data_IF_922502915523
#
_entry.id   IF_922502915523
#
_cell.length_a   1.000
_cell.length_b   1.000
_cell.length_c   1.000
_cell.angle_alpha   90.00
_cell.angle_beta   90.00
_cell.angle_gamma   90.00
#
_symmetry.space_group_name_H-M   'P 1'
#
loop_
_entity.id
_entity.type
_entity.pdbx_description
1 polymer ?
#
# COMPACT_ATOMS: atom_id res chain seq x y z
N UNK A 1 16.29 11.19 -12.18
CA UNK A 1 15.16 11.57 -12.84
C UNK A 1 14.39 10.81 -11.83
N UNK A 2 13.55 11.94 -10.75
CA UNK A 2 12.70 11.43 -9.47
C UNK A 2 11.11 11.13 -10.83
N UNK A 3 10.97 10.00 -10.24
CA UNK A 3 9.68 9.36 -10.59
C UNK A 3 8.58 10.00 -10.10
N UNK A 4 7.74 10.44 -11.31
CA UNK A 4 6.25 11.34 -11.19
C UNK A 4 5.49 10.66 -10.26
N UNK A 5 4.84 11.59 -9.35
CA UNK A 5 4.04 11.14 -8.59
C UNK A 5 3.06 10.10 -9.26
N UNK A 6 2.61 8.81 -8.46
CA UNK A 6 1.18 8.16 -8.65
C UNK A 6 0.26 8.87 -8.65
N UNK A 7 -0.76 9.42 -9.49
CA UNK A 7 -1.35 10.08 -9.22
C UNK A 7 -2.35 9.81 -9.64
N UNK A 8 -2.46 8.49 -11.11
CA UNK A 8 -3.34 8.08 -11.98
C UNK A 8 -3.40 7.13 -12.18
N UNK A 9 -3.91 6.50 -13.03
CA UNK A 9 -3.40 4.89 -13.90
C UNK A 9 -2.32 4.53 -14.20
N UNK A 10 -2.01 5.54 -15.15
CA UNK A 10 -1.24 5.75 -15.99
C UNK A 10 0.34 5.62 -15.98
N UNK A 11 0.63 6.21 -14.37
CA UNK A 11 1.48 6.65 -13.93
C UNK A 11 1.40 5.33 -12.55
N UNK A 12 0.82 5.19 -12.48
CA UNK A 12 0.62 3.66 -12.04
C UNK A 12 0.84 2.36 -12.10
N UNK A 13 0.47 2.10 -13.63
CA UNK A 13 0.58 0.92 -14.41
C UNK A 13 2.41 1.32 -14.53
N UNK A 14 3.01 2.45 -15.10
CA UNK A 14 4.23 2.44 -15.20
C UNK A 14 5.01 2.36 -14.34
N UNK A 15 4.78 2.48 -13.23
CA UNK A 15 5.41 2.66 -12.22
C UNK A 15 5.93 1.20 -11.75
N UNK A 16 4.78 0.18 -11.77
CA UNK A 16 4.96 -0.98 -11.16
C UNK A 16 5.30 -2.20 -12.41
N UNK A 17 5.42 -2.07 -13.73
CA UNK A 17 5.92 -2.54 -14.59
C UNK A 17 7.46 -2.37 -14.53
N UNK A 18 7.79 -1.16 -14.62
CA UNK A 18 9.06 -0.45 -14.43
C UNK A 18 9.94 -1.09 -13.12
N UNK A 19 8.99 -1.39 -12.02
CA UNK A 19 9.46 -2.42 -11.10
C UNK A 19 9.69 -3.40 -11.30
N UNK A 20 8.89 -4.33 -11.85
CA UNK A 20 8.87 -5.77 -12.19
C UNK A 20 9.89 -6.07 -13.61
N UNK A 21 9.90 -5.14 -14.01
CA UNK A 21 11.04 -5.12 -14.89
C UNK A 21 12.56 -4.74 -14.88
N UNK A 22 12.62 -4.31 -13.18
CA UNK A 22 13.83 -4.18 -12.62
C UNK A 22 14.23 -5.73 -12.09
N UNK A 23 13.21 -6.21 -11.28
CA UNK A 23 12.99 -7.22 -10.68
C UNK A 23 13.28 -8.63 -11.69
N UNK A 24 12.75 -8.76 -12.68
CA UNK A 24 13.29 -9.23 -14.00
C UNK A 24 14.51 -9.48 -14.07
N UNK A 25 14.96 -8.37 -14.16
CA UNK A 25 16.77 -7.94 -14.63
C UNK A 25 17.56 -8.67 -13.88
N UNK A 26 17.40 -8.26 -12.27
CA UNK A 26 18.08 -8.94 -11.28
C UNK A 26 18.24 -10.20 -11.31
N UNK A 27 16.99 -11.12 -11.62
CA UNK A 27 16.87 -12.35 -10.94
C UNK A 27 17.78 -12.60 -12.37
N UNK A 28 18.08 -12.30 -13.59
CA UNK A 28 18.98 -12.65 -14.41
C UNK A 28 20.56 -12.84 -14.50
N UNK A 29 20.81 -11.97 -13.21
CA UNK A 29 22.61 -11.80 -12.94
C UNK A 29 22.91 -12.51 -12.77
N UNK A 30 24.21 -13.04 -12.68
CA UNK A 30 25.00 -13.93 -11.64
C UNK A 30 25.02 -13.31 -9.77
N UNK A 31 24.71 -11.92 -9.77
CA UNK A 31 24.78 -12.06 -8.04
C UNK A 31 23.75 -11.47 -8.03
N UNK A 32 22.06 -11.59 -9.00
CA UNK A 32 21.08 -11.38 -8.12
C UNK A 32 20.23 -13.15 -8.52
N UNK A 33 20.74 -13.94 -8.94
CA UNK A 33 20.38 -15.14 -9.17
C UNK A 33 19.08 -15.86 -7.57
N UNK A 34 19.82 -15.72 -6.31
CA UNK A 34 19.31 -15.91 -5.36
C UNK A 34 19.05 -14.80 -4.34
N UNK A 35 18.54 -14.00 -4.88
CA UNK A 35 18.00 -12.71 -4.56
C UNK A 35 16.36 -12.43 -4.11
N UNK A 36 15.80 -13.07 -4.69
CA UNK A 36 14.26 -13.40 -4.58
C UNK A 36 13.97 -15.11 -4.13
N UNK A 37 13.14 -15.30 -3.42
CA UNK A 37 13.05 -16.60 -3.37
C UNK A 37 11.77 -17.53 -4.57
N UNK A 38 12.16 -18.47 -4.77
CA UNK A 38 11.34 -19.04 -5.93
C UNK A 38 9.92 -18.42 -5.81
N UNK A 39 8.76 -19.08 -5.15
CA UNK A 39 7.96 -18.66 -5.18
C UNK A 39 7.21 -16.74 -4.84
N UNK A 40 8.47 -16.12 -4.58
CA UNK A 40 8.24 -14.79 -4.61
C UNK A 40 8.59 -14.52 -5.90
N UNK A 41 9.48 -14.92 -7.26
CA UNK A 41 9.85 -14.74 -8.60
C UNK A 41 8.41 -15.73 -9.46
N UNK A 42 7.69 -16.71 -9.09
CA UNK A 42 6.58 -16.86 -9.25
C UNK A 42 5.92 -15.69 -9.40
N UNK A 43 5.56 -14.67 -8.15
CA UNK A 43 4.72 -13.74 -8.33
C UNK A 43 4.83 -12.39 -9.31
N UNK A 44 6.01 -12.80 -9.99
CA UNK A 44 6.32 -11.53 -11.20
C UNK A 44 5.65 -12.15 -12.39
N UNK A 45 5.27 -13.20 -12.36
CA UNK A 45 4.26 -13.53 -13.45
C UNK A 45 3.30 -13.01 -13.82
N UNK A 46 2.41 -12.94 -15.18
CA UNK A 46 1.30 -12.44 -15.34
C UNK A 46 0.70 -13.10 -15.39
N UNK A 47 0.81 -14.51 -15.87
CA UNK A 47 -0.45 -15.53 -15.85
C UNK A 47 -0.53 -15.77 -13.91
N UNK A 48 0.27 -15.10 -13.28
CA UNK A 48 -0.59 -15.50 -11.72
C UNK A 48 -1.44 -14.64 -10.79
N UNK A 49 -2.03 -13.46 -12.15
CA UNK A 49 -2.48 -12.55 -11.23
C UNK A 49 -4.08 -12.85 -10.82
N UNK A 50 -4.44 -13.93 -10.91
CA UNK A 50 -5.87 -14.47 -10.47
C UNK A 50 -5.22 -15.29 -9.00
N UNK A 51 -4.11 -14.95 -8.77
CA UNK A 51 -3.90 -15.66 -7.24
C UNK A 51 -3.73 -14.64 -5.96
N UNK A 52 -4.07 -13.03 -7.45
CA UNK A 52 -4.54 -12.04 -5.94
C UNK A 52 -3.32 -11.61 -5.13
N UNK A 53 -1.46 -12.03 -5.23
CA UNK A 53 -0.67 -12.06 -4.46
C UNK A 53 -0.42 -10.38 -4.36
N UNK A 54 -0.31 -10.29 -3.40
CA UNK A 54 0.06 -8.43 -3.18
C UNK A 54 1.35 -7.67 -3.61
N UNK A 55 2.33 -8.57 -4.35
CA UNK A 55 3.07 -8.80 -5.12
C UNK A 55 3.09 -8.38 -6.58
N UNK A 56 2.13 -9.37 -6.94
CA UNK A 56 1.90 -9.13 -8.16
C UNK A 56 1.12 -8.09 -8.85
N UNK A 57 2.13 -7.10 -10.36
CA UNK A 57 1.29 -5.96 -10.65
C UNK A 57 0.10 -6.46 -11.85
N UNK A 58 -0.24 -7.37 -12.42
CA UNK A 58 -1.28 -7.06 -12.75
C UNK A 58 -2.48 -7.06 -11.90
N UNK A 59 -2.71 -7.94 -10.73
CA UNK A 59 -3.23 -7.58 -9.80
C UNK A 59 -3.79 -6.50 -8.74
N UNK A 60 -2.76 -6.15 -8.64
CA UNK A 60 -2.27 -4.71 -8.10
C UNK A 60 -2.58 -3.59 -9.14
N UNK A 61 -2.50 -3.77 -10.56
CA UNK A 61 -3.00 -2.62 -11.46
C UNK A 61 -4.31 -3.11 -11.49
N UNK A 62 -5.28 -4.24 -11.53
CA UNK A 62 -6.46 -4.62 -11.50
C UNK A 62 -7.42 -4.13 -10.35
N UNK A 63 -6.46 -4.38 -9.09
CA UNK A 63 -7.07 -3.51 -7.65
C UNK A 63 -7.25 -2.63 -7.42
N UNK A 64 -6.34 -1.91 -8.56
CA UNK A 64 -6.13 -0.23 -7.95
C UNK A 64 -7.53 0.64 -8.68
N UNK A 65 -7.71 0.17 -10.22
CA UNK A 65 -8.26 0.13 -11.00
C UNK A 65 -9.79 0.37 -10.49
N UNK A 66 -10.17 -1.10 -10.06
CA UNK A 66 -11.39 -1.31 -9.44
C UNK A 66 -11.41 -0.72 -8.27
N UNK A 67 -11.06 -0.59 -7.22
CA UNK A 67 -11.36 0.57 -5.99
C UNK A 67 -11.91 1.93 -6.58
N UNK A 68 -10.48 2.80 -7.61
CA UNK A 68 -10.76 3.76 -7.72
C UNK A 68 -12.18 4.33 -8.41
N UNK A 69 -12.70 3.46 -9.18
CA UNK A 69 -14.11 2.71 -9.73
C UNK A 69 -15.09 2.99 -8.62
N UNK A 70 -14.91 2.00 -8.00
CA UNK A 70 -15.88 1.64 -6.83
C UNK A 70 -15.51 2.61 -6.65
N UNK A 71 -14.99 3.46 -5.13
CA UNK A 71 -14.86 4.49 -4.38
C UNK A 71 -15.35 5.68 -5.18
N UNK A 72 -15.27 5.98 -6.21
CA UNK A 72 -15.37 6.75 -6.81
C UNK A 72 -17.39 7.38 -6.87
N UNK A 73 -17.20 5.64 -7.50
CA UNK A 73 -18.95 6.28 -7.65
C UNK A 73 -19.64 5.60 -6.62
N UNK A 74 -19.22 5.21 -5.29
CA UNK A 74 -19.31 5.92 -3.82
C UNK A 74 -19.87 7.02 -3.26
N UNK A 75 -18.74 7.83 -3.64
CA UNK A 75 -18.50 9.36 -3.27
C UNK A 75 -19.21 10.28 -4.34
N UNK A 76 -19.28 10.19 -5.61
CA UNK A 76 -20.48 10.75 -6.40
C UNK A 76 -21.85 10.69 -6.26
N UNK A 77 -22.58 9.30 -5.42
CA UNK A 77 -23.95 9.23 -4.79
C UNK A 77 -23.84 9.89 -3.56
N UNK A 78 -22.58 10.33 -3.09
CA UNK A 78 -22.90 11.01 -1.47
C UNK A 78 -22.10 12.36 -1.28
N UNK A 79 -22.67 13.05 -2.43
CA UNK A 79 -21.78 14.66 -2.61
C UNK A 79 -21.50 15.50 -0.83
N UNK A 80 -22.79 15.06 -0.01
CA UNK A 80 -23.04 15.34 1.41
C UNK A 80 -21.50 15.06 1.99
N UNK A 81 -20.74 14.16 1.54
CA UNK A 81 -19.78 13.35 2.21
C UNK A 81 -18.35 14.01 2.23
N UNK A 82 -17.83 14.63 3.74
CA UNK A 82 -16.31 15.15 3.57
C UNK A 82 -15.20 14.11 3.73
N UNK A 83 -14.31 13.94 2.97
CA UNK A 83 -13.39 12.63 2.34
C UNK A 83 -12.20 13.46 3.59
N UNK A 84 -11.53 11.94 4.07
CA UNK A 84 -10.25 12.73 5.12
C UNK A 84 -9.37 11.06 4.19
N UNK A 85 -8.29 11.63 4.13
CA UNK A 85 -7.00 10.66 3.98
C UNK A 85 -6.50 11.09 5.43
N UNK A 86 -5.92 9.35 5.93
CA UNK A 86 -5.47 9.26 7.12
C UNK A 86 -4.27 8.36 7.07
N UNK A 87 -3.70 8.47 7.90
CA UNK A 87 -2.13 7.53 7.67
C UNK A 87 -1.64 6.92 8.88
N UNK A 88 -1.88 6.08 9.37
CA UNK A 88 -1.25 5.64 10.69
C UNK A 88 -0.11 4.74 10.53
N UNK A 89 1.27 4.84 10.91
CA UNK A 89 1.99 4.34 11.40
C UNK A 89 2.80 4.29 12.94
N UNK A 90 1.71 3.23 13.45
CA UNK A 90 2.40 3.33 15.14
C UNK A 90 3.54 2.65 15.52
N UNK A 91 4.98 2.79 16.13
CA UNK A 91 5.95 2.27 16.25
C UNK A 91 5.83 0.54 16.94
N UNK A 92 4.75 0.30 17.37
CA UNK A 92 4.09 -0.74 17.64
C UNK A 92 3.56 -1.62 16.05
N UNK A 93 4.10 -1.01 15.02
CA UNK A 93 4.12 -1.80 13.74
C UNK A 93 5.37 -1.53 12.71
N UNK A 94 6.42 -1.53 13.68
CA UNK A 94 8.05 -1.57 12.89
C UNK A 94 8.54 -2.99 13.72
N UNK A 95 8.89 -3.45 12.51
CA UNK A 95 9.97 -4.58 12.57
C UNK A 95 10.80 -4.47 11.76
N UNK A 96 11.69 -6.09 12.58
CA UNK A 96 13.32 -5.60 11.72
C UNK A 96 12.63 -6.59 9.88
N UNK A 97 13.83 -6.80 9.26
CA UNK A 97 13.50 -7.23 7.65
C UNK A 97 13.31 -8.92 7.90
N UNK A 98 13.63 -9.31 9.25
CA UNK A 98 13.50 -10.81 9.33
C UNK A 98 12.86 -11.09 10.47
N UNK A 99 11.90 -10.04 10.99
CA UNK A 99 11.00 -10.07 12.10
C UNK A 99 9.42 -10.48 11.54
N UNK A 100 8.91 -10.57 12.46
CA UNK A 100 7.42 -11.40 12.53
C UNK A 100 6.57 -10.36 11.57
N UNK A 101 5.96 -10.20 10.64
CA UNK A 101 5.55 -9.18 9.50
C UNK A 101 3.89 -9.13 9.84
N UNK A 102 3.40 -10.58 10.42
CA UNK A 102 1.91 -10.63 10.12
C UNK A 102 1.62 -10.59 11.51
N UNK A 103 2.18 -10.11 12.96
CA UNK A 103 2.18 -9.61 14.07
C UNK A 103 2.17 -8.31 13.81
N UNK A 104 2.95 -7.72 13.11
CA UNK A 104 3.37 -6.47 12.85
C UNK A 104 1.74 -5.84 12.41
N UNK A 105 1.91 -6.27 11.16
CA UNK A 105 0.51 -6.04 10.22
C UNK A 105 -1.16 -6.56 11.53
N UNK A 106 -1.16 -7.29 12.33
CA UNK A 106 -2.20 -7.39 13.16
C UNK A 106 -2.39 -6.34 14.20
N UNK A 107 -1.60 -5.99 14.82
CA UNK A 107 -1.17 -4.87 15.95
C UNK A 107 -1.25 -3.90 14.91
N UNK A 108 -1.30 -3.69 13.65
CA UNK A 108 -1.65 -2.15 13.13
C UNK A 108 -3.56 -2.67 13.24
N UNK A 109 -3.75 -3.69 12.38
CA UNK A 109 -5.21 -3.49 12.55
C UNK A 109 -5.75 -3.51 13.67
N UNK A 110 -5.46 -4.08 14.90
CA UNK A 110 -5.95 -3.72 15.96
C UNK A 110 -5.94 -2.44 16.85
N UNK A 111 -4.88 -1.61 15.93
CA UNK A 111 -4.75 -0.07 16.42
C UNK A 111 -6.05 0.73 15.79
N UNK A 112 -6.43 -0.06 14.19
CA UNK A 112 -7.59 1.00 13.66
C UNK A 112 -9.18 0.78 14.44
N UNK A 113 -9.08 -0.68 15.25
CA UNK A 113 -10.59 -0.38 16.27
C UNK A 113 -10.89 0.55 16.63
N UNK A 114 -10.05 1.64 16.96
CA UNK A 114 -10.11 3.23 17.15
C UNK A 114 -10.52 3.89 16.65
N UNK A 115 -11.01 3.79 15.54
CA UNK A 115 -12.12 4.19 14.03
C UNK A 115 -13.06 3.15 14.36
N UNK A 116 -13.71 2.50 15.30
CA UNK A 116 -15.14 2.44 16.04
C UNK A 116 -16.13 3.17 15.00
N UNK A 117 -16.02 4.09 15.10
CA UNK A 117 -17.12 5.09 14.62
C UNK A 117 -17.62 5.49 13.63
N UNK A 118 -16.51 5.29 12.84
CA UNK A 118 -16.33 5.94 11.26
C UNK A 118 -16.53 4.67 10.30
N UNK A 119 -17.25 5.05 8.91
CA UNK A 119 -17.04 4.06 7.84
C UNK A 119 -15.49 4.64 7.16
N UNK A 120 -14.83 3.58 6.83
CA UNK A 120 -13.47 3.78 6.37
C UNK A 120 -13.25 2.47 5.22
N UNK A 121 -12.65 2.83 4.16
CA UNK A 121 -11.54 1.44 3.57
C UNK A 121 -10.23 2.36 3.72
N UNK A 122 -8.94 1.04 3.11
CA UNK A 122 -7.76 1.25 3.61
C UNK A 122 -7.17 0.35 2.91
N UNK A 123 -5.28 0.81 2.82
CA UNK A 123 -4.73 -0.63 2.56
C UNK A 123 -3.67 -0.28 3.15
N UNK A 124 -2.92 -1.51 3.76
CA UNK A 124 -1.67 -1.56 4.85
C UNK A 124 -0.19 -1.67 4.01
N UNK A 125 0.49 -0.99 3.79
CA UNK A 125 1.86 -1.13 3.04
C UNK A 125 2.94 -0.90 3.82
N UNK A 126 4.23 -1.80 3.60
CA UNK A 126 5.72 -1.57 4.49
C UNK A 126 6.08 -0.65 3.74
N UNK A 127 6.54 0.34 4.70
CA UNK A 127 7.76 1.51 4.55
C UNK A 127 8.84 0.98 5.16
N UNK A 128 9.43 1.03 4.00
CA UNK A 128 10.91 0.42 3.88
C UNK A 128 12.08 0.89 4.41
N UNK A 129 12.93 1.04 5.57
CA UNK A 129 13.94 1.49 6.26
C UNK A 129 15.26 1.04 6.13
N UNK A 130 16.10 1.14 5.16
CA UNK A 130 17.47 -0.04 4.86
C UNK A 130 18.85 0.61 5.90
N UNK A 131 18.42 1.20 6.71
CA UNK A 131 19.57 2.10 7.45
C UNK A 131 19.21 1.85 8.52
N UNK A 132 18.34 2.13 9.59
CA UNK A 132 18.28 2.22 10.83
C UNK A 132 16.66 2.67 11.50
N UNK A 133 16.26 3.14 10.30
CA UNK A 133 14.78 3.70 10.64
C UNK A 133 14.53 4.67 11.70
N UNK A 134 13.26 4.13 12.38
CA UNK A 134 13.14 4.76 13.72
C UNK A 134 14.15 4.73 15.12
N UNK A 135 14.94 3.09 14.65
CA UNK A 135 15.01 2.42 16.04
C UNK A 135 16.91 2.98 16.31
N UNK A 136 17.30 3.81 14.77
CA UNK A 136 18.80 4.32 15.77
C UNK A 136 19.89 3.20 15.35
N UNK A 137 19.49 2.02 15.27
CA UNK A 137 20.43 0.68 15.49
C UNK A 137 21.08 0.77 14.05
N UNK A 138 20.90 1.37 13.05
CA UNK A 138 21.43 1.03 11.61
C UNK A 138 20.81 -0.33 10.92
N UNK A 139 20.32 -1.30 11.54
CA UNK A 139 19.56 -2.29 11.09
C UNK A 139 18.42 -2.19 10.13
N UNK A 140 18.50 -2.96 8.64
CA UNK A 140 17.07 -2.57 7.96
C UNK A 140 15.91 -2.77 8.89
N UNK A 141 15.16 -2.10 8.52
CA UNK A 141 13.58 -2.31 9.69
C UNK A 141 12.44 -1.76 8.04
N UNK A 142 11.32 -1.89 8.62
CA UNK A 142 10.12 -2.41 8.16
C UNK A 142 8.54 -1.33 8.83
N UNK A 143 8.59 -0.54 8.50
CA UNK A 143 7.34 0.44 9.40
C UNK A 143 6.10 0.33 8.52
N UNK A 144 5.04 -0.48 8.87
CA UNK A 144 4.04 -0.70 8.43
C UNK A 144 3.22 -0.12 9.12
N UNK A 145 2.39 0.83 7.62
CA UNK A 145 1.23 1.53 7.99
C UNK A 145 -0.10 1.53 7.52
N UNK A 146 -0.91 2.03 7.51
CA UNK A 146 -2.30 2.48 7.20
C UNK A 146 -2.52 3.21 6.30
N UNK A 147 -2.98 3.38 5.11
CA UNK A 147 -3.74 4.31 4.56
C UNK A 147 -5.12 4.17 4.13
N UNK A 148 -5.59 5.40 5.28
CA UNK A 148 -7.20 4.85 5.21
C UNK A 148 -8.14 5.98 4.62
N UNK A 149 -9.51 5.55 3.89
CA UNK A 149 -10.03 6.41 3.52
C UNK A 149 -11.29 6.75 4.14
N UNK A 150 -11.15 7.78 5.22
CA UNK A 150 -12.72 7.92 6.08
C UNK A 150 -13.22 9.19 5.46
N UNK A 151 -14.92 8.46 5.57
CA UNK A 151 -15.82 9.62 5.08
C UNK A 151 -16.78 9.96 6.54
N UNK A 152 -17.32 11.29 6.64
CA UNK A 152 -18.08 11.66 7.77
C UNK A 152 -19.10 12.96 6.99
N UNK A 153 -20.20 12.95 8.14
CA UNK A 153 -21.55 13.22 7.52
C UNK A 153 -21.92 14.26 8.12
N UNK A 154 -20.93 14.81 9.32
CA UNK A 154 -21.14 15.85 10.22
C UNK A 154 -19.84 16.44 10.40
N UNK A 155 -19.91 17.93 11.22
CA UNK A 155 -18.78 18.78 12.22
C UNK A 155 -18.71 17.81 12.93
N UNK A 156 -19.66 16.98 13.75
CA UNK A 156 -19.29 16.33 14.98
C UNK A 156 -18.43 15.34 14.78
N UNK A 157 -18.40 14.23 13.73
CA UNK A 157 -17.91 13.29 13.29
C UNK A 157 -16.56 13.96 12.79
N UNK A 158 -16.06 15.06 12.54
CA UNK A 158 -15.19 15.35 12.16
C UNK A 158 -13.80 15.73 13.50
N UNK A 159 -15.06 16.62 14.37
CA UNK A 159 -13.95 16.81 15.32
C UNK A 159 -13.60 15.25 16.27
N UNK A 160 -14.49 14.37 16.48
CA UNK A 160 -14.50 13.45 16.85
C UNK A 160 -13.33 12.49 16.02
N UNK A 161 -12.63 12.62 14.76
CA UNK A 161 -11.47 12.06 13.93
C UNK A 161 -10.65 12.92 14.69
N UNK A 162 -10.25 14.28 14.69
CA UNK A 162 -9.03 14.55 14.89
C UNK A 162 -8.67 14.85 16.14
N UNK A 163 -9.95 14.05 17.26
CA UNK A 163 -9.04 13.87 18.80
C UNK A 163 -9.18 12.55 18.58
N UNK A 164 -9.55 11.12 17.82
CA UNK A 164 -8.77 10.16 17.79
C UNK A 164 -7.04 10.23 17.34
N UNK A 165 -7.02 11.40 16.28
CA UNK A 165 -5.32 11.20 15.57
C UNK A 165 -4.66 12.03 16.75
N UNK A 166 -4.80 12.86 17.29
CA UNK A 166 -4.61 13.69 18.38
C UNK A 166 -3.93 12.64 19.70
N UNK A 167 -5.13 11.41 19.85
CA UNK A 167 -5.05 10.71 21.05
C UNK A 167 -3.80 9.64 20.76
N UNK A 168 -3.84 8.79 19.12
CA UNK A 168 -2.35 8.32 18.26
C UNK A 168 -1.32 8.38 18.85
N UNK A 169 -1.63 9.66 18.17
CA UNK A 169 0.12 10.50 18.40
C UNK A 169 0.45 11.28 19.73
N UNK A 170 -0.40 11.22 20.95
CA UNK A 170 -0.28 11.41 22.17
C UNK A 170 0.46 10.37 22.54
N UNK A 171 0.04 8.95 22.53
CA UNK A 171 0.43 7.55 23.14
C UNK A 171 1.54 7.49 22.10
N UNK A 172 2.24 8.00 21.19
CA UNK A 172 3.08 7.47 20.76
C UNK A 172 4.32 8.46 20.45
N UNK A 173 4.13 9.95 21.35
CA UNK A 173 4.94 10.49 21.09
C UNK A 173 6.55 10.83 21.66
N UNK A 174 6.83 9.83 22.51
CA UNK A 174 8.09 9.69 23.11
C UNK A 174 8.53 8.54 22.22
N UNK A 175 7.83 7.44 21.62
CA UNK A 175 8.38 6.59 20.70
C UNK A 175 8.44 6.60 19.16
N UNK A 176 8.09 8.50 19.15
CA UNK A 176 8.44 8.97 17.52
C UNK A 176 10.15 9.97 17.55
N UNK A 177 10.90 10.16 16.24
CA UNK A 177 11.65 11.12 16.91
C UNK A 177 10.78 12.49 16.41
N UNK A 178 11.20 13.47 17.16
CA UNK A 178 11.41 14.74 17.08
C UNK A 178 10.27 14.96 15.80
N UNK A 179 9.30 15.44 15.78
CA UNK A 179 8.49 16.42 14.50
C UNK A 179 8.10 15.18 13.35
N UNK A 180 7.71 13.34 13.90
CA UNK A 180 7.73 13.05 13.19
C UNK A 180 6.44 12.57 13.92
N UNK A 181 5.11 12.25 13.38
CA UNK A 181 4.02 11.77 13.96
C UNK A 181 3.55 10.11 13.54
N UNK A 182 3.27 9.68 14.21
CA UNK A 182 2.30 8.29 14.21
C UNK A 182 1.46 8.34 13.28
N UNK A 183 0.22 9.40 13.47
CA UNK A 183 -1.02 9.63 12.40
C UNK A 183 -1.03 11.09 11.89
N UNK A 184 -1.39 11.33 10.88
CA UNK A 184 -1.42 12.35 9.99
C UNK A 184 -3.32 12.27 9.21
N UNK A 185 -4.15 12.65 9.33
CA UNK A 185 -5.23 13.57 8.98
C UNK A 185 -5.15 14.63 7.91
N UNK A 186 -5.88 14.51 7.06
CA UNK A 186 -6.01 15.82 5.86
C UNK A 186 -7.61 15.65 4.97
N UNK A 187 -7.93 16.76 5.52
CA UNK A 187 -9.39 16.65 4.91
C UNK A 187 -8.95 16.90 3.27
N UNK A 188 -9.54 16.05 2.31
CA UNK A 188 -9.38 16.29 0.49
C UNK A 188 -10.91 16.68 -0.07
N UNK A 189 -11.03 17.61 -1.56
CA UNK A 189 -11.91 17.60 -2.15
C UNK A 189 -11.80 16.13 -3.00
N UNK A 190 -12.93 16.21 -3.71
CA UNK A 190 -13.30 14.81 -4.14
C UNK A 190 -12.16 14.32 -5.56
N UNK A 191 -12.08 15.10 -6.40
CA UNK A 191 -10.57 14.86 -7.14
C UNK A 191 -9.34 14.29 -6.38
N UNK A 192 -8.93 15.06 -5.22
CA UNK A 192 -7.59 14.77 -4.73
C UNK A 192 -7.67 13.55 -3.94
N UNK A 193 -8.99 13.29 -3.46
CA UNK A 193 -8.94 11.82 -2.75
C UNK A 193 -8.68 11.01 -3.72
N UNK A 194 -9.56 11.21 -4.95
CA UNK A 194 -9.59 9.94 -5.82
C UNK A 194 -7.91 9.47 -6.59
N UNK A 195 -7.23 10.94 -6.14
CA UNK A 195 -5.62 10.89 -6.44
C UNK A 195 -5.18 9.72 -5.60
N UNK A 196 -5.31 9.89 -4.52
CA UNK A 196 -5.27 9.24 -3.35
C UNK A 196 -5.05 7.80 -3.43
N UNK A 197 -5.98 7.61 -4.07
CA UNK A 197 -6.58 5.66 -4.33
C UNK A 197 -5.31 5.19 -4.82
N UNK A 198 -4.73 5.73 -6.09
CA UNK A 198 -3.03 5.33 -7.05
C UNK A 198 -2.08 5.51 -6.07
N UNK A 199 -2.32 6.12 -5.21
CA UNK A 199 -1.14 6.41 -4.26
C UNK A 199 -1.52 5.40 -2.98
N UNK A 200 -2.60 5.03 -2.89
CA UNK A 200 -2.45 3.65 -1.56
C UNK A 200 -2.24 2.72 -2.07
N UNK A 201 -2.64 2.02 -3.08
CA UNK A 201 -3.08 0.74 -3.65
C UNK A 201 -1.58 0.25 -4.31
N UNK A 202 -0.68 1.49 -4.37
CA UNK A 202 0.74 1.02 -4.84
C UNK A 202 1.79 -0.07 -4.16
N UNK A 203 2.32 -1.15 -4.54
CA UNK A 203 3.21 -1.85 -4.06
C UNK A 203 4.50 -0.56 -3.56
N UNK A 204 5.21 -1.03 -2.54
CA UNK A 204 6.48 -0.50 -2.20
C UNK A 204 7.56 -0.65 -3.51
N UNK A 205 7.20 1.10 -3.68
CA UNK A 205 8.43 1.75 -4.51
C UNK A 205 9.37 2.33 -4.40
N UNK A 206 9.68 2.77 -2.70
CA UNK A 206 10.36 4.02 -2.17
C UNK A 206 11.09 3.55 -1.08
N UNK A 207 12.32 3.72 -0.60
CA UNK A 207 13.15 3.60 0.34
C UNK A 207 13.10 4.41 1.32
N UNK A 208 12.77 4.85 2.35
CA UNK A 208 12.67 5.99 4.09
C UNK A 208 14.09 5.82 4.48
N UNK A 209 14.34 7.11 4.93
CA UNK A 209 15.53 7.81 5.90
C UNK A 209 14.73 8.08 6.68
N UNK A 210 15.46 8.49 7.59
CA UNK A 210 14.73 9.64 8.83
C UNK A 210 16.34 10.75 8.43
N UNK A 211 16.34 11.76 8.70
CA UNK A 211 16.88 12.90 8.06
C UNK A 211 16.71 14.12 9.43
N UNK A 212 17.88 14.85 10.07
CA UNK A 212 17.48 16.00 10.94
C UNK A 212 17.02 16.87 9.48
N UNK A 213 16.18 18.16 10.06
CA UNK A 213 16.19 19.46 9.22
C UNK A 213 16.93 20.32 9.84
N UNK A 214 16.99 21.58 9.09
CA UNK A 214 17.47 22.75 9.97
C UNK A 214 17.00 23.25 11.29
N UNK A 215 16.14 22.65 11.13
CA UNK A 215 15.19 23.37 12.69
C UNK A 215 15.43 22.37 13.69
N UNK A 216 16.11 21.37 13.60
CA UNK A 216 16.72 20.20 15.05
C UNK A 216 15.38 19.20 14.79
N UNK A 217 14.70 19.44 14.03
CA UNK A 217 13.26 18.90 13.46
C UNK A 217 13.66 17.38 12.04
N UNK A 218 13.31 16.12 13.00
CA UNK A 218 13.31 15.38 12.06
C UNK A 218 12.09 15.07 10.85
N UNK A 219 12.82 14.87 9.42
CA UNK A 219 12.19 14.32 8.06
C UNK A 219 11.79 13.00 7.62
N UNK A 220 10.88 12.34 7.42
CA UNK A 220 11.22 11.46 6.27
C UNK A 220 11.84 11.76 4.26
N UNK A 221 13.32 11.70 4.53
CA UNK A 221 13.84 11.56 3.17
C UNK A 221 12.87 10.49 2.46
N UNK A 222 12.63 10.38 1.42
CA UNK A 222 12.42 9.11 0.10
C UNK A 222 13.13 8.75 -0.96
N UNK A 223 13.75 7.76 -1.61
CA UNK A 223 14.43 7.49 -2.54
C UNK A 223 14.00 6.33 -3.25
N UNK A 224 14.17 6.28 -4.35
CA UNK A 224 13.91 4.83 -5.53
C UNK A 224 14.47 3.85 -4.75
N UNK A 225 13.49 2.65 -4.60
CA UNK A 225 14.46 1.35 -3.92
C UNK A 225 15.55 1.02 -5.58
N UNK A 226 16.34 0.40 -4.90
CA UNK A 226 17.84 -0.49 -5.34
C UNK A 226 16.96 -1.86 -5.62
N UNK A 227 17.40 -2.57 -6.55
CA UNK A 227 17.04 -3.87 -6.95
C UNK A 227 16.78 -4.49 -6.33
N UNK A 228 18.00 -5.09 -4.88
CA UNK A 228 17.91 -5.89 -4.22
C UNK A 228 17.13 -5.54 -2.81
N UNK A 229 17.00 -4.04 -2.79
CA UNK A 229 16.29 -3.96 -1.57
C UNK A 229 14.27 -4.15 -2.24
N UNK A 230 14.47 -3.71 -3.24
CA UNK A 230 12.81 -4.21 -3.83
C UNK A 230 12.68 -5.47 -3.82
N UNK A 231 13.52 -6.48 -3.87
CA UNK A 231 13.77 -7.99 -3.87
C UNK A 231 13.31 -8.57 -2.29
N UNK A 232 13.70 -7.61 -1.71
CA UNK A 232 13.62 -8.13 -0.12
C UNK A 232 12.36 -7.85 0.06
N UNK A 233 11.69 -6.84 -0.03
CA UNK A 233 10.14 -6.20 0.24
C UNK A 233 9.21 -7.29 -0.68
N UNK A 234 9.72 -8.12 -2.01
CA UNK A 234 8.79 -9.12 -2.41
C UNK A 234 8.82 -10.18 -1.84
N UNK A 235 9.85 -10.69 -1.13
CA UNK A 235 10.28 -11.71 -0.49
C UNK A 235 9.15 -11.15 1.03
N UNK A 236 9.44 -10.38 1.79
CA UNK A 236 8.52 -10.08 2.86
C UNK A 236 6.81 -10.58 2.55
N UNK A 237 6.55 -9.59 1.03
CA UNK A 237 5.22 -10.29 0.60
C UNK A 237 4.98 -11.37 0.20
N UNK A 238 6.39 -12.53 -0.26
CA UNK A 238 5.88 -13.06 -0.95
C UNK A 238 4.43 -14.48 -0.83
N UNK A 239 4.28 -14.62 0.87
CA UNK A 239 2.45 -15.07 0.79
C UNK A 239 1.81 -14.03 1.34
N UNK A 240 2.25 -13.26 0.75
CA UNK A 240 0.54 -12.15 1.40
C UNK A 240 -0.25 -11.35 0.40
N UNK A 241 -1.21 -11.74 0.52
CA UNK A 241 -2.31 -11.68 -0.74
C UNK A 241 -2.95 -9.58 -0.08
N UNK A 242 -3.04 -9.11 -1.46
CA UNK A 242 -4.03 -7.82 -1.60
C UNK A 242 -5.36 -7.76 -0.51
N UNK A 243 -6.17 -9.17 -0.28
CA UNK A 243 -6.84 -9.13 0.65
C UNK A 243 -6.46 -8.98 1.91
N UNK A 244 -5.09 -9.36 2.34
CA UNK A 244 -4.68 -9.63 3.44
C UNK A 244 -4.14 -8.15 4.03
N UNK A 245 -3.87 -7.27 3.57
CA UNK A 245 -3.40 -5.98 3.41
C UNK A 245 -4.59 -4.50 3.59
N UNK A 246 -6.43 -4.80 2.93
CA UNK A 246 -7.12 -4.63 3.23
C UNK A 246 -7.69 -4.41 4.58
N UNK A 247 -8.37 -3.19 4.62
CA UNK A 247 -8.88 -2.68 6.18
C UNK A 247 -10.19 -2.41 5.66
N UNK A 248 -11.13 -2.37 6.12
CA UNK A 248 -12.75 -2.21 6.01
C UNK A 248 -13.34 -2.37 7.17
N UNK A 249 -14.77 -0.93 7.32
CA UNK A 249 -15.71 -0.76 8.33
C UNK A 249 -16.96 -0.20 7.98
N UNK A 250 -17.64 -0.61 8.28
CA UNK A 250 -19.06 0.09 7.81
C UNK A 250 -19.26 -0.40 6.23
N UNK A 251 -19.73 0.49 5.97
CA UNK A 251 -19.87 0.82 3.96
C UNK A 251 -18.58 0.66 3.24
N UNK A 252 -17.26 0.85 4.21
CA UNK A 252 -16.33 0.83 3.29
C UNK A 252 -15.43 -0.90 3.08
N UNK A 253 -16.44 -1.98 4.22
CA UNK A 253 -16.41 -3.26 4.26
C UNK A 253 -17.18 -3.48 2.53
N UNK A 254 -18.22 -3.69 2.46
CA UNK A 254 -19.26 -3.51 1.60
C UNK A 254 -18.45 -2.85 -0.22
N UNK A 255 -18.03 -1.70 -0.04
CA UNK A 255 -16.74 -0.98 -1.41
C UNK A 255 -16.37 -2.17 -1.37
N UNK A 256 -15.10 -2.80 -0.39
CA UNK A 256 -14.09 -3.86 -0.59
C UNK A 256 -14.60 -4.84 -1.28
N UNK A 257 -15.53 -5.53 -0.94
CA UNK A 257 -16.37 -6.82 -1.12
C UNK A 257 -16.67 -6.99 -2.60
N UNK A 258 -17.37 -5.46 -2.76
CA UNK A 258 -17.48 -5.34 -4.27
C UNK A 258 -16.23 -5.12 -4.97
N UNK A 259 -15.35 -4.37 -5.10
CA UNK A 259 -14.46 -4.12 -5.46
C UNK A 259 -13.44 -5.79 -5.74
N UNK A 260 -13.44 -6.44 -4.88
CA UNK A 260 -12.83 -8.17 -4.59
C UNK A 260 -13.51 -9.09 -5.60
N UNK A 261 -14.73 -8.85 -5.42
CA UNK A 261 -15.67 -9.70 -6.78
C UNK A 261 -15.23 -8.95 -8.01
N UNK A 262 -15.05 -7.86 -8.91
CA UNK A 262 -15.00 -7.35 -9.92
C UNK A 262 -13.45 -7.55 -10.28
N UNK A 263 -12.83 -7.32 -9.36
CA UNK A 263 -11.29 -7.67 -9.71
C UNK A 263 -11.27 -9.14 -9.98
N UNK A 264 -11.35 -10.13 -9.19
CA UNK A 264 -11.66 -11.68 -9.94
C UNK A 264 -12.03 -11.63 -11.29
N UNK A 265 -13.41 -10.87 -11.68
CA UNK A 265 -13.81 -11.35 -12.78
C UNK A 265 -13.47 -10.58 -14.16
N UNK A 266 -12.60 -9.04 -13.52
CA UNK A 266 -11.81 -8.34 -14.80
C UNK A 266 -10.17 -9.41 -15.01
N UNK A 267 -9.90 -9.80 -13.49
CA UNK A 267 -8.64 -11.01 -14.09
C UNK A 267 -9.01 -12.12 -15.02
N UNK A 268 -10.16 -12.70 -14.29
CA UNK A 268 -10.34 -13.64 -15.32
C UNK A 268 -10.77 -13.95 -16.58
N UNK A 269 -11.59 -12.70 -16.55
CA UNK A 269 -11.74 -12.47 -18.56
C UNK A 269 -10.21 -12.15 -18.97
N UNK A 270 -9.32 -11.29 -18.56
CA UNK A 270 -7.90 -11.03 -18.94
C UNK A 270 -7.10 -12.50 -19.21
N UNK A 271 -6.98 -13.28 -18.46
CA UNK A 271 -6.54 -14.40 -18.41
C UNK A 271 -7.68 -15.28 -19.79
N UNK A 272 -8.46 -15.30 -19.79
CA UNK A 272 -8.97 -15.82 -20.45
C UNK A 272 -8.53 -15.96 -22.23
N UNK A 273 -8.61 -14.24 -22.56
CA UNK A 273 -7.95 -13.40 -23.52
C UNK A 273 -6.94 -13.65 -23.80
N UNK A 274 -5.83 -14.01 -22.60
CA UNK A 274 -4.31 -14.34 -22.80
C UNK A 274 -4.09 -15.38 -23.21
N UNK A 275 -4.68 -16.70 -23.02
CA UNK A 275 -4.78 -18.38 -23.12
C UNK A 275 -5.46 -18.03 -24.62
N UNK A 276 -6.53 -17.58 -24.83
CA UNK A 276 -7.29 -18.10 -26.38
C UNK A 276 -5.52 -17.60 -27.35
N UNK A 277 -5.14 -16.04 -27.18
CA UNK A 277 -3.83 -15.39 -27.86
C UNK A 277 -3.07 -16.51 -27.54
N UNK A 278 -2.61 -16.85 -27.03
CA UNK A 278 -1.78 -17.77 -26.97
C UNK A 278 -1.68 -19.87 -27.61
N UNK A 279 -2.96 -19.74 -27.68
CA UNK A 279 -3.34 -20.90 -28.41
C UNK A 279 -3.61 -20.79 -29.60
N UNK A 280 -3.64 -19.49 -29.69
CA UNK A 280 -3.32 -18.84 -31.53
C UNK A 280 -2.21 -19.02 -32.00
N UNK A 281 -1.24 -18.53 -31.03
CA UNK A 281 -0.21 -18.57 -31.47
C UNK A 281 0.75 -19.96 -31.74
N UNK A 282 0.57 -20.95 -30.60
CA UNK A 282 0.79 -22.37 -30.68
C UNK A 282 -0.25 -22.77 -32.11
N UNK A 283 -0.97 -22.36 -32.67
CA UNK A 283 -1.31 -23.54 -33.49
C UNK A 283 -2.19 -24.68 -33.03
N UNK A 284 -2.87 -24.50 -32.08
CA UNK A 284 -3.87 -25.00 -31.52
C UNK A 284 -5.43 -24.88 -32.07
N UNK A 285 -5.13 -23.37 -32.40
CA UNK A 285 -6.55 -23.23 -32.79
C UNK A 285 -6.69 -22.63 -34.47
#
# INVERSE_FOLDING_TARGET
>A
MTMPAILDRESFATAHHKQRRKLHKLILTNTGWDALYDEAAKNLKQGDALSLKATNVEARIAFAETMHEEFSSYLGRNPEFRAFWVTIAPNTAITSLNGDHLNAIRCLKRCLFRFIEFDYWGLIEPGYFPRGGFNGTGKKTVSWHAHLFIWVRSGIQTAELAKKIQEINLQNADKMPLGLSAAYCVEHQLEAILKRVWYACKAPLKQYSIAPNRNGRFKIQKAELRPGQAAELHNILWDTYIDDLLVGRGEGNEILKNAAYQVKRKLKTAENKRQERLRLLAGII
#
